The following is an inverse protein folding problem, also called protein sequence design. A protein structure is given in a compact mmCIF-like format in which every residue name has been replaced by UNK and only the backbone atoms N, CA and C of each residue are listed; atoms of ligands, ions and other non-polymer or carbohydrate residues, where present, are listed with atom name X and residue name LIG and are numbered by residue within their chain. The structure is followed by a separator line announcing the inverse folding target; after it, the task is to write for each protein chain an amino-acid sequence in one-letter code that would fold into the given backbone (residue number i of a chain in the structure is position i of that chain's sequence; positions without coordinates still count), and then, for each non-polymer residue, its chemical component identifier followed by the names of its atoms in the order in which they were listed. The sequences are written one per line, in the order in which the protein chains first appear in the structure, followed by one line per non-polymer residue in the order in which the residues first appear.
data_IF_373774093317
#
_entry.id   IF_373774093317
#
_cell.length_a   1.000
_cell.length_b   1.000
_cell.length_c   1.000
_cell.angle_alpha   90.00
_cell.angle_beta   90.00
_cell.angle_gamma   90.00
#
_symmetry.space_group_name_H-M   'P 1'
#
loop_
_entity.id
_entity.type
_entity.pdbx_description
1 polymer ?
#
# COMPACT_ATOMS: atom_id res chain seq x y z
N UNK A 1 -18.23 -7.94 22.79
CA UNK A 1 -18.91 -8.56 21.00
C UNK A 1 -18.96 -7.17 20.03
N UNK A 2 -19.08 -6.42 20.17
CA UNK A 2 -18.59 -4.88 19.25
C UNK A 2 -17.16 -5.22 19.09
N UNK A 3 -15.89 -5.51 19.44
CA UNK A 3 -14.95 -4.95 19.24
C UNK A 3 -14.65 -6.16 17.71
N UNK A 4 -15.20 -7.68 18.36
CA UNK A 4 -14.63 -8.29 17.45
C UNK A 4 -15.46 -8.37 15.79
N UNK A 5 -16.61 -7.27 15.76
CA UNK A 5 -17.79 -7.66 14.81
C UNK A 5 -16.74 -6.35 14.10
N UNK A 6 -16.02 -4.85 14.71
CA UNK A 6 -15.06 -4.30 13.82
C UNK A 6 -13.95 -4.66 13.16
N UNK A 7 -13.55 -5.61 14.50
CA UNK A 7 -12.16 -6.58 13.52
C UNK A 7 -12.39 -7.07 12.23
N UNK A 8 -13.51 -7.95 12.29
CA UNK A 8 -13.76 -8.78 10.78
C UNK A 8 -13.94 -7.76 10.56
N UNK A 9 -15.40 -7.04 10.00
CA UNK A 9 -15.84 -5.73 9.25
C UNK A 9 -14.44 -5.31 8.46
N UNK A 10 -13.39 -5.05 9.72
CA UNK A 10 -12.47 -3.89 8.86
C UNK A 10 -11.39 -4.66 8.19
N UNK A 11 -11.59 -5.98 7.78
CA UNK A 11 -10.85 -6.68 6.67
C UNK A 11 -11.20 -6.67 5.46
N UNK A 12 -10.52 -6.04 4.14
CA UNK A 12 -11.25 -5.94 3.04
C UNK A 12 -11.62 -7.45 2.58
N UNK A 13 -12.65 -7.22 1.85
CA UNK A 13 -13.19 -8.69 1.20
C UNK A 13 -12.30 -9.11 0.10
N UNK A 14 -11.68 -8.53 -0.30
CA UNK A 14 -10.32 -8.51 -1.65
C UNK A 14 -8.74 -8.06 -1.35
N UNK A 15 -7.98 -7.99 -2.01
CA UNK A 15 -6.58 -7.87 -1.56
C UNK A 15 -6.68 -6.56 -3.12
N UNK A 16 -7.67 -5.60 -3.40
CA UNK A 16 -7.81 -4.54 -4.21
C UNK A 16 -6.94 -3.29 -3.81
N UNK A 17 -6.63 -2.98 -2.08
CA UNK A 17 -6.23 -1.96 -1.88
C UNK A 17 -4.57 -2.21 -2.22
N UNK A 18 -3.98 -3.06 -2.03
CA UNK A 18 -2.58 -4.04 -2.52
C UNK A 18 -2.17 -3.76 -3.68
N UNK A 19 -3.08 -4.23 -4.75
CA UNK A 19 -2.67 -4.04 -6.10
C UNK A 19 -2.94 -3.24 -6.43
N UNK A 20 -3.61 -1.93 -6.28
CA UNK A 20 -3.43 -0.76 -6.42
C UNK A 20 -2.58 0.01 -6.12
N UNK A 21 -2.06 0.15 -5.27
CA UNK A 21 -0.72 0.31 -4.71
C UNK A 21 0.15 -0.19 -5.57
N UNK A 22 0.41 -1.56 -5.83
CA UNK A 22 1.64 -1.93 -6.76
C UNK A 22 1.55 -1.17 -7.93
N UNK A 23 0.67 -1.18 -8.73
CA UNK A 23 -0.20 -0.73 -10.06
C UNK A 23 0.36 0.82 -9.99
N UNK A 24 0.61 1.78 -8.82
CA UNK A 24 0.92 3.23 -8.77
C UNK A 24 1.92 3.42 -8.35
N UNK A 25 2.48 2.49 -7.82
CA UNK A 25 4.29 1.96 -7.48
C UNK A 25 5.21 1.99 -8.52
N UNK A 26 4.62 0.89 -9.87
CA UNK A 26 5.52 0.84 -10.58
C UNK A 26 6.13 1.13 -11.36
N UNK A 27 5.56 2.64 -11.03
CA UNK A 27 6.86 3.89 -12.11
C UNK A 27 7.72 4.35 -10.72
N UNK A 28 8.09 3.68 -9.86
CA UNK A 28 9.16 4.29 -8.77
C UNK A 28 9.93 2.52 -8.52
N UNK A 29 9.33 1.90 -9.22
CA UNK A 29 9.81 0.02 -9.32
C UNK A 29 10.56 0.17 -10.44
N UNK A 30 10.16 0.75 -11.74
CA UNK A 30 10.95 0.80 -12.89
C UNK A 30 10.93 1.60 -13.91
N UNK A 31 11.36 1.47 -14.90
CA UNK A 31 12.27 2.35 -16.09
C UNK A 31 12.77 3.77 -16.19
N UNK A 32 11.97 4.66 -15.56
CA UNK A 32 12.08 6.12 -15.12
C UNK A 32 12.87 6.83 -14.33
N UNK A 33 13.06 6.44 -13.13
CA UNK A 33 13.76 6.97 -12.01
C UNK A 33 15.06 5.62 -11.38
N UNK A 34 16.41 5.77 -11.19
CA UNK A 34 16.81 4.92 -11.28
C UNK A 34 16.50 4.45 -9.86
N UNK A 35 16.17 2.74 -9.70
CA UNK A 35 15.60 1.83 -9.28
C UNK A 35 16.05 2.25 -7.70
N UNK A 36 15.11 2.86 -7.34
CA UNK A 36 14.57 2.91 -6.03
C UNK A 36 15.00 1.80 -5.00
N UNK A 37 15.85 1.80 -3.67
CA UNK A 37 15.81 0.22 -3.14
C UNK A 37 14.64 0.08 -1.98
N UNK A 38 14.12 -1.13 -1.89
CA UNK A 38 13.24 -1.96 -1.06
C UNK A 38 12.43 -0.76 -0.30
N UNK A 39 13.61 -0.30 0.83
CA UNK A 39 13.24 -0.07 1.89
C UNK A 39 12.59 1.88 1.68
N UNK A 40 13.68 2.33 0.67
CA UNK A 40 13.28 3.60 0.16
C UNK A 40 11.39 3.57 -0.36
N UNK A 41 11.23 2.54 -1.19
CA UNK A 41 9.98 2.77 -1.48
C UNK A 41 8.91 2.55 -0.60
N UNK A 42 9.09 1.42 0.09
CA UNK A 42 8.09 1.34 1.72
C UNK A 42 8.13 2.44 2.40
N UNK A 43 9.09 3.62 2.84
CA UNK A 43 8.53 4.76 3.33
C UNK A 43 8.07 5.84 2.69
N UNK A 44 8.16 5.71 1.16
CA UNK A 44 7.36 6.58 0.50
C UNK A 44 6.03 6.33 0.58
N UNK A 45 5.66 4.88 0.09
CA UNK A 45 4.45 4.34 0.17
C UNK A 45 3.34 4.00 1.86
N UNK A 46 3.99 3.93 2.46
CA UNK A 46 3.46 4.50 4.03
C UNK A 46 3.60 6.02 3.84
N UNK A 47 3.95 7.45 3.37
CA UNK A 47 4.02 8.42 3.89
C UNK A 47 2.61 8.42 3.04
N UNK A 48 2.57 8.15 1.79
CA UNK A 48 1.43 8.28 0.65
C UNK A 48 0.40 7.73 1.50
N UNK A 49 0.01 6.38 1.96
CA UNK A 49 -1.17 6.12 3.09
C UNK A 49 -1.21 6.70 4.00
N UNK A 50 -0.20 7.46 4.93
CA UNK A 50 -0.48 8.12 6.01
C UNK A 50 -1.08 9.31 5.33
N UNK A 51 -1.05 10.26 4.32
CA UNK A 51 -1.32 11.21 3.75
C UNK A 51 -3.11 11.27 3.19
N UNK A 52 -3.22 10.09 2.88
CA UNK A 52 -4.69 9.89 2.30
C UNK A 52 -5.95 10.10 3.28
#
# INVERSE_FOLDING_TARGET
LAIMALDILSIPPMSDEPERLFSSSAHTLGKRRAVLKPSTLEHIESMKSWSK
#
